data_IF_791076348758
#
_entry.id   IF_791076348758
#
_cell.length_a   1.000
_cell.length_b   1.000
_cell.length_c   1.000
_cell.angle_alpha   90.00
_cell.angle_beta   90.00
_cell.angle_gamma   90.00
#
_symmetry.space_group_name_H-M   'P 1'
#
loop_
_entity.id
_entity.type
_entity.pdbx_description
1 polymer ?
#
# COMPACT_ATOMS: atom_id res chain seq x y z
N UNK A 1 -16.84 24.76 6.77
CA UNK A 1 -16.17 25.04 7.66
C UNK A 1 -15.50 24.14 8.17
N UNK A 2 -14.25 24.50 9.07
CA UNK A 2 -12.66 23.50 8.76
C UNK A 2 -12.71 23.91 10.63
N UNK A 3 -12.88 22.69 10.94
CA UNK A 3 -12.85 22.45 12.50
C UNK A 3 -12.74 20.86 13.07
N UNK A 4 -12.87 20.60 14.18
CA UNK A 4 -12.97 18.85 14.82
C UNK A 4 -14.29 18.50 14.32
N UNK A 5 -15.17 18.83 14.86
CA UNK A 5 -16.68 18.74 14.54
C UNK A 5 -17.10 18.38 12.65
N UNK A 6 -16.10 18.93 12.17
CA UNK A 6 -16.51 18.77 10.25
C UNK A 6 -16.56 17.38 9.87
N UNK A 7 -17.71 17.11 9.08
CA UNK A 7 -17.68 15.66 8.70
C UNK A 7 -16.42 15.54 7.53
N UNK A 8 -15.79 14.84 7.37
CA UNK A 8 -14.80 14.25 6.84
C UNK A 8 -16.15 13.80 5.73
N UNK A 9 -15.51 13.43 4.39
CA UNK A 9 -15.71 12.41 3.14
C UNK A 9 -14.10 12.12 2.90
N UNK A 10 -13.91 10.71 2.88
CA UNK A 10 -13.43 10.02 2.67
C UNK A 10 -13.35 8.76 1.09
N UNK A 11 -12.21 8.85 0.25
CA UNK A 11 -12.21 7.96 -0.93
C UNK A 11 -10.99 7.55 -1.54
N UNK A 12 -11.11 6.56 -2.58
CA UNK A 12 -11.72 5.85 -2.74
C UNK A 12 -11.78 4.84 -2.18
N UNK A 13 -11.08 4.85 -1.39
CA UNK A 13 -10.87 3.17 -1.08
C UNK A 13 -11.44 3.13 0.82
N UNK A 14 -12.24 1.91 0.52
CA UNK A 14 -13.19 1.79 1.72
C UNK A 14 -12.11 1.47 2.86
N UNK A 15 -11.09 0.12 2.75
CA UNK A 15 -10.02 0.00 3.80
C UNK A 15 -9.11 1.06 4.23
N UNK A 16 -8.62 1.88 3.24
CA UNK A 16 -7.82 2.52 3.66
C UNK A 16 -8.66 3.63 4.78
N UNK A 17 -9.95 4.15 4.15
CA UNK A 17 -10.94 4.72 5.20
C UNK A 17 -11.24 4.31 6.47
N UNK A 18 -11.49 2.61 6.46
CA UNK A 18 -11.49 1.89 7.86
C UNK A 18 -10.56 2.25 8.65
N UNK A 19 -8.89 2.09 7.81
CA UNK A 19 -7.26 1.74 8.43
C UNK A 19 -7.35 3.00 9.42
N UNK A 20 -8.04 4.45 8.73
CA UNK A 20 -7.65 6.17 9.23
C UNK A 20 -8.68 6.11 9.71
N UNK A 21 -9.93 6.19 9.78
CA UNK A 21 -10.85 6.18 11.05
C UNK A 21 -10.40 5.66 12.54
N UNK A 22 -10.14 3.97 11.68
CA UNK A 22 -9.47 3.36 13.43
C UNK A 22 -8.53 3.90 13.79
N UNK A 23 -7.22 4.34 13.46
CA UNK A 23 -5.63 5.30 13.88
C UNK A 23 -6.10 6.38 14.12
N UNK A 24 -7.19 7.69 14.02
CA UNK A 24 -7.51 8.70 14.08
C UNK A 24 -8.59 9.17 15.23
N UNK A 25 -9.28 7.54 15.41
CA UNK A 25 -10.46 8.02 16.42
C UNK A 25 -11.51 8.59 15.91
N UNK A 26 -11.86 9.17 14.50
CA UNK A 26 -12.48 10.47 13.90
C UNK A 26 -13.42 9.76 13.07
N UNK A 27 -14.94 9.57 12.97
CA UNK A 27 -16.14 9.40 12.31
C UNK A 27 -15.27 9.89 10.90
N UNK A 28 -15.90 9.34 9.96
CA UNK A 28 -15.77 9.50 7.99
C UNK A 28 -16.97 9.00 7.50
N UNK A 29 -16.82 9.51 6.54
CA UNK A 29 -18.04 8.90 5.69
C UNK A 29 -17.49 8.31 4.33
N UNK A 30 -17.07 7.52 4.38
CA UNK A 30 -15.99 6.15 3.09
C UNK A 30 -17.20 5.96 2.57
N UNK A 31 -16.37 6.03 1.13
CA UNK A 31 -17.03 5.54 -0.24
C UNK A 31 -16.22 3.88 -0.09
N UNK A 32 -17.31 3.57 -0.41
CA UNK A 32 -17.04 1.54 -1.32
C UNK A 32 -16.66 1.37 -2.06
N UNK A 33 -15.58 1.89 -2.56
CA UNK A 33 -14.63 1.70 -3.56
C UNK A 33 -13.11 1.01 -2.46
N UNK A 34 -12.90 -0.12 -3.57
CA UNK A 34 -11.39 -0.49 -3.26
C UNK A 34 -10.37 -1.00 -4.18
N UNK A 35 -9.09 -1.19 -3.97
CA UNK A 35 -7.98 -1.58 -4.98
C UNK A 35 -8.07 -2.95 -5.33
N UNK A 36 -8.96 -3.60 -6.46
CA UNK A 36 -8.87 -5.21 -7.12
C UNK A 36 -7.54 -5.61 -6.80
N UNK A 37 -6.39 -5.09 -6.58
CA UNK A 37 -5.03 -6.28 -6.40
C UNK A 37 -5.13 -6.58 -4.92
N UNK A 38 -5.59 -5.48 -3.76
CA UNK A 38 -5.20 -5.54 -2.89
C UNK A 38 -6.22 -6.21 -1.88
N UNK A 39 -7.48 -5.99 -2.40
CA UNK A 39 -8.94 -6.66 -2.48
C UNK A 39 -8.53 -8.11 -2.53
N UNK A 40 -7.62 -8.59 -3.59
CA UNK A 40 -7.62 -9.79 -3.74
C UNK A 40 -6.88 -10.38 -2.53
N UNK A 41 -6.00 -9.80 -1.74
CA UNK A 41 -5.68 -10.61 -0.80
C UNK A 41 -6.20 -10.79 0.37
N UNK A 42 -6.13 -12.05 0.52
CA UNK A 42 -7.76 -12.45 1.58
C UNK A 42 -6.54 -12.80 2.58
N UNK A 43 -7.62 -12.63 4.26
CA UNK A 43 -7.30 -13.00 5.08
C UNK A 43 -6.55 -14.69 5.56
N UNK A 44 -6.97 -15.70 4.11
CA UNK A 44 -6.58 -17.16 4.41
C UNK A 44 -4.82 -17.04 3.73
N UNK A 45 -4.79 -15.99 2.67
CA UNK A 45 -3.62 -15.82 2.12
C UNK A 45 -2.79 -15.73 3.35
N UNK A 46 -3.04 -14.89 3.88
CA UNK A 46 -1.92 -14.40 5.23
C UNK A 46 -1.61 -15.53 5.93
N UNK A 47 -2.84 -16.20 6.51
CA UNK A 47 -2.71 -17.35 7.42
C UNK A 47 -1.72 -18.82 6.38
N UNK A 48 -2.29 -19.01 5.38
CA UNK A 48 -1.28 -19.95 4.84
C UNK A 48 0.42 -19.48 5.06
N UNK A 49 0.56 -18.33 4.80
CA UNK A 49 1.34 -17.92 4.33
C UNK A 49 2.65 -17.80 6.07
N UNK A 50 1.76 -17.49 6.78
CA UNK A 50 1.91 -17.56 8.35
C UNK A 50 2.50 -19.12 8.76
N UNK A 51 1.67 -19.82 8.50
CA UNK A 51 2.05 -21.28 8.82
C UNK A 51 3.17 -21.70 7.80
N UNK A 52 3.67 -21.55 6.64
CA UNK A 52 4.99 -21.81 5.97
C UNK A 52 6.14 -21.04 6.33
N UNK A 53 5.80 -20.00 6.96
CA UNK A 53 7.22 -18.81 7.40
C UNK A 53 6.81 -18.30 9.41
N UNK A 54 7.28 -18.77 9.71
CA UNK A 54 6.64 -18.72 11.14
C UNK A 54 7.94 -17.98 12.11
N UNK A 55 7.54 -16.89 12.35
CA UNK A 55 8.42 -15.31 12.62
C UNK A 55 8.54 -14.71 11.84
N UNK A 56 8.10 -14.67 10.37
CA UNK A 56 8.75 -13.95 9.33
C UNK A 56 7.56 -12.28 9.47
N UNK A 57 8.13 -11.38 9.42
CA UNK A 57 7.88 -9.90 9.64
C UNK A 57 6.39 -9.79 8.74
N UNK A 58 5.09 -8.59 8.52
CA UNK A 58 4.28 -8.73 7.84
C UNK A 58 4.28 -7.68 7.57
N UNK A 59 4.57 -7.00 6.52
CA UNK A 59 4.12 -5.92 5.71
C UNK A 59 3.18 -5.36 5.11
N UNK A 60 2.02 -5.13 5.42
CA UNK A 60 0.55 -4.70 4.90
C UNK A 60 0.18 -3.74 4.38
N UNK A 61 0.03 -3.50 3.41
CA UNK A 61 -0.68 -2.26 2.77
C UNK A 61 -1.98 -1.81 3.36
N UNK A 62 -1.95 -0.73 3.51
CA UNK A 62 -3.45 -0.17 4.20
C UNK A 62 -4.73 -0.19 3.38
N UNK A 63 -4.43 -0.27 2.52
CA UNK A 63 -5.90 -0.20 1.41
C UNK A 63 -5.94 -2.35 1.07
N UNK A 64 -4.98 -3.11 1.95
CA UNK A 64 -5.39 -4.87 1.84
C UNK A 64 -6.63 -4.91 2.26
N UNK A 65 -7.97 -5.83 1.60
CA UNK A 65 -8.89 -6.48 2.09
C UNK A 65 -8.15 -7.11 3.48
N UNK A 66 -7.38 -7.72 3.76
CA UNK A 66 -6.88 -8.29 4.67
C UNK A 66 -6.42 -7.58 5.98
N UNK A 67 -6.11 -5.75 5.95
CA UNK A 67 -6.02 -5.13 6.63
C UNK A 67 -6.81 -5.11 8.08
N UNK A 68 -8.57 -5.31 7.74
CA UNK A 68 -8.90 -5.22 9.00
C UNK A 68 -8.87 -6.50 9.59
N UNK A 69 -9.09 -7.82 8.89
CA UNK A 69 -8.90 -9.26 9.46
C UNK A 69 -7.32 -9.28 10.42
N UNK A 70 -6.18 -8.37 9.92
CA UNK A 70 -4.91 -8.63 10.29
C UNK A 70 -4.85 -7.93 11.63
N UNK A 71 -5.63 -6.49 11.52
CA UNK A 71 -6.03 -5.78 12.55
C UNK A 71 -6.50 -6.36 13.82
N UNK A 72 -7.62 -7.30 13.65
CA UNK A 72 -8.44 -7.56 14.40
C UNK A 72 -7.64 -9.34 15.30
N UNK A 73 -6.56 -9.84 14.39
CA UNK A 73 -5.68 -11.05 14.84
C UNK A 73 -4.94 -10.25 15.92
N UNK A 74 -4.31 -9.45 15.58
CA UNK A 74 -3.00 -8.30 16.39
C UNK A 74 -3.50 -7.60 17.67
N UNK A 75 -5.20 -7.29 17.44
CA UNK A 75 -5.79 -7.02 18.52
C UNK A 75 -6.31 -8.28 19.76
N UNK A 76 -6.57 -9.26 19.14
CA UNK A 76 -6.71 -10.48 19.82
C UNK A 76 -5.85 -11.21 20.43
N UNK A 77 -4.36 -10.89 19.83
CA UNK A 77 -3.46 -11.60 20.70
C UNK A 77 -3.14 -12.78 19.88
N UNK A 78 -3.92 -13.10 18.21
CA UNK A 78 -3.49 -14.40 17.32
C UNK A 78 -1.89 -14.34 16.77
N UNK A 79 -1.96 -12.67 16.92
CA UNK A 79 -0.41 -12.21 15.98
C UNK A 79 0.70 -11.14 16.68
N UNK A 80 1.67 -11.94 16.94
CA UNK A 80 2.83 -10.62 17.65
C UNK A 80 2.80 -9.99 16.86
N UNK A 81 1.86 -8.62 17.63
CA UNK A 81 2.32 -7.27 17.10
C UNK A 81 3.36 -6.46 16.75
N UNK A 82 4.33 -7.24 17.25
CA UNK A 82 6.25 -7.16 16.39
C UNK A 82 6.30 -7.38 15.24
N UNK A 83 5.71 -8.07 14.80
CA UNK A 83 5.95 -8.65 13.27
C UNK A 83 5.01 -8.42 12.58
N UNK A 84 3.48 -7.56 12.47
CA UNK A 84 2.71 -6.89 12.15
C UNK A 84 3.27 -5.45 11.50
N UNK A 85 3.40 -5.23 10.29
CA UNK A 85 3.62 -3.42 9.98
C UNK A 85 2.47 -2.47 9.08
N UNK A 86 1.62 -1.96 9.31
CA UNK A 86 0.90 -1.51 8.06
C UNK A 86 1.90 0.28 7.62
N UNK A 87 2.21 -0.66 6.39
CA UNK A 87 3.17 0.43 5.79
C UNK A 87 2.71 0.68 4.29
N UNK A 88 3.04 1.61 3.82
CA UNK A 88 2.73 1.67 2.45
C UNK A 88 3.82 1.87 1.51
N UNK A 89 3.77 1.41 0.38
CA UNK A 89 5.12 1.22 -0.35
C UNK A 89 6.63 2.05 0.05
N UNK A 90 6.58 3.11 0.15
CA UNK A 90 7.44 3.82 0.34
C UNK A 90 8.32 3.68 1.91
N UNK A 91 7.32 3.12 2.77
CA UNK A 91 7.52 2.84 4.42
C UNK A 91 8.01 1.58 4.28
N UNK A 92 7.73 0.34 3.01
CA UNK A 92 7.65 -0.99 3.35
C UNK A 92 9.80 -0.59 2.66
N UNK A 93 9.95 0.02 1.64
CA UNK A 93 11.17 1.00 0.95
C UNK A 93 11.97 1.23 2.19
N UNK A 94 11.69 1.77 3.54
CA UNK A 94 12.58 2.27 4.46
C UNK A 94 12.60 0.86 5.34
N UNK A 95 11.74 0.11 5.47
CA UNK A 95 11.60 -1.28 6.69
C UNK A 95 12.75 -1.93 6.06
N UNK A 96 12.66 -2.04 4.71
CA UNK A 96 13.99 -2.99 3.62
C UNK A 96 15.64 -1.94 3.78
N UNK A 97 15.72 -0.75 4.00
CA UNK A 97 16.83 -0.39 4.16
C UNK A 97 17.43 -0.15 5.33
N UNK A 98 16.50 -0.56 6.45
CA UNK A 98 16.74 -0.81 7.87
C UNK A 98 17.19 -1.52 8.34
N UNK A 99 16.47 -3.40 7.60
CA UNK A 99 16.71 -4.53 7.67
C UNK A 99 17.91 -4.75 7.02
N UNK A 100 18.64 -4.40 5.81
CA UNK A 100 19.51 -4.41 5.38
C UNK A 100 20.83 -5.20 5.97
N UNK A 101 21.67 -6.47 6.09
CA UNK A 101 22.49 -6.76 6.17
C UNK A 101 22.35 -7.87 7.79
N UNK A 102 20.64 -7.81 7.99
CA UNK A 102 20.24 -8.38 9.21
C UNK A 102 19.68 -9.96 8.81
N UNK A 103 19.16 -9.94 7.71
CA UNK A 103 18.73 -11.43 7.34
C UNK A 103 16.91 -11.44 7.58
N UNK A 104 16.73 -12.66 7.34
CA UNK A 104 15.21 -12.96 7.91
C UNK A 104 14.32 -13.21 6.75
N UNK A 105 12.99 -13.21 7.06
CA UNK A 105 11.73 -13.60 6.41
C UNK A 105 10.80 -12.20 6.39
N UNK A 106 10.44 -11.63 5.28
CA UNK A 106 9.06 -10.85 5.55
C UNK A 106 8.58 -10.81 4.18
N UNK A 107 7.09 -11.25 4.62
CA UNK A 107 6.04 -11.46 4.16
C UNK A 107 5.34 -10.24 3.52
N UNK A 108 5.24 -9.79 2.28
CA UNK A 108 4.47 -8.81 1.48
C UNK A 108 3.35 -8.55 1.30
N UNK A 109 2.19 -8.33 1.80
CA UNK A 109 0.87 -8.05 1.04
C UNK A 109 0.55 -6.34 0.76
N UNK A 110 1.18 -6.49 -0.94
CA UNK A 110 1.10 -5.57 -1.60
C UNK A 110 1.16 -6.04 -3.08
N UNK A 111 1.24 -4.78 -4.18
CA UNK A 111 1.72 -5.69 -5.69
C UNK A 111 2.91 -6.56 -5.27
N UNK A 112 3.02 -7.54 -6.50
CA UNK A 112 4.29 -8.23 -6.36
C UNK A 112 5.24 -7.23 -7.15
N UNK A 113 5.46 -6.83 -7.72
CA UNK A 113 6.33 -5.79 -8.83
C UNK A 113 7.12 -5.05 -7.06
N UNK A 114 6.58 -5.21 -6.53
CA UNK A 114 7.29 -4.40 -5.12
C UNK A 114 8.22 -5.40 -4.56
N UNK A 115 8.38 -6.58 -4.36
CA UNK A 115 9.71 -7.54 -4.35
C UNK A 115 10.73 -7.59 -4.85
N UNK A 116 10.92 -6.98 -6.57
CA UNK A 116 11.90 -6.50 -6.74
C UNK A 116 12.84 -5.42 -6.24
N UNK A 117 12.09 -3.85 -6.08
CA UNK A 117 12.70 -3.30 -5.31
C UNK A 117 13.26 -3.19 -3.59
N UNK A 118 12.94 -4.31 -3.24
CA UNK A 118 13.21 -4.72 -2.07
C UNK A 118 14.01 -5.88 -1.81
N UNK A 119 14.09 -6.77 -2.62
CA UNK A 119 15.19 -7.64 -2.68
C UNK A 119 16.29 -6.74 -3.08
N UNK A 120 16.03 -5.57 -3.94
CA UNK A 120 17.39 -4.79 -4.07
C UNK A 120 18.31 -4.21 -3.30
N UNK A 121 16.94 -3.48 -2.23
CA UNK A 121 17.20 -2.76 -0.97
C UNK A 121 18.25 -3.52 0.39
N UNK A 122 17.37 -4.46 0.30
CA UNK A 122 17.90 -5.70 1.38
C UNK A 122 18.14 -7.14 0.73
N UNK A 123 19.18 -7.71 0.30
CA UNK A 123 19.44 -9.05 -0.59
C UNK A 123 19.43 -9.92 0.36
N UNK A 124 19.69 -9.74 1.44
CA UNK A 124 19.73 -11.14 2.65
C UNK A 124 18.48 -11.12 3.02
N UNK A 125 17.38 -10.21 2.90
CA UNK A 125 16.30 -10.47 3.33
C UNK A 125 15.24 -11.46 2.07
N UNK A 126 14.49 -12.26 2.81
CA UNK A 126 13.81 -12.80 1.96
C UNK A 126 12.43 -12.51 1.93
N UNK A 127 12.31 -11.32 0.80
CA UNK A 127 10.80 -11.61 0.58
C UNK A 127 9.66 -11.66 -0.36
N UNK A 128 8.77 -12.33 0.18
CA UNK A 128 7.81 -13.23 -0.10
C UNK A 128 6.39 -12.58 -0.25
N UNK A 129 5.94 -13.01 -1.28
CA UNK A 129 4.85 -12.25 -1.43
C UNK A 129 3.36 -13.18 -0.74
N UNK A 130 2.28 -12.20 0.52
CA UNK A 130 1.73 -13.18 0.52
C UNK A 130 0.73 -13.53 -0.41
N UNK A 131 0.36 -13.05 -1.67
CA UNK A 131 -0.16 -13.88 -2.91
C UNK A 131 0.20 -13.16 -4.04
N UNK A 132 1.30 -14.19 -4.53
CA UNK A 132 1.80 -14.18 -5.93
C UNK A 132 0.73 -13.82 -7.22
N UNK A 133 -0.29 -13.83 -7.02
CA UNK A 133 -1.66 -13.29 -8.00
C UNK A 133 -1.57 -11.74 -7.65
N UNK A 134 -1.11 -10.82 -6.67
CA UNK A 134 -1.45 -9.72 -6.68
C UNK A 134 -0.87 -8.85 -7.78
N UNK A 135 -1.38 -8.91 -8.27
CA UNK A 135 -0.41 -8.11 -9.64
C UNK A 135 -1.67 -7.45 -10.93
N UNK A 136 -0.72 -6.21 -10.51
CA UNK A 136 -1.58 -5.29 -11.10
C UNK A 136 -1.30 -4.70 -12.54
N UNK A 137 -2.63 -5.90 -13.55
CA UNK A 137 -2.51 -5.34 -14.98
C UNK A 137 -2.19 -3.67 -15.50
N UNK A 138 -2.72 -3.07 -15.05
CA UNK A 138 -2.75 -1.86 -15.46
C UNK A 138 -1.12 -0.92 -15.29
N UNK A 139 -0.61 -1.29 -14.22
CA UNK A 139 0.72 -0.73 -14.27
C UNK A 139 1.72 -1.87 -15.09
N UNK A 140 1.66 -3.07 -15.01
CA UNK A 140 2.06 -3.91 -16.59
C UNK A 140 2.36 -3.57 -17.79
N UNK A 141 1.13 -2.58 -17.70
CA UNK A 141 0.79 -1.94 -19.27
C UNK A 141 1.81 -1.52 -20.07
N UNK A 142 3.29 -0.83 -18.47
CA UNK A 142 4.06 -0.18 -19.02
C UNK A 142 5.53 -0.82 -19.55
N UNK A 143 5.92 -1.04 -20.67
CA UNK A 143 6.66 -1.81 -20.90
C UNK A 143 7.96 -1.06 -21.67
N UNK A 144 9.63 -1.88 -21.26
CA UNK A 144 10.18 -1.51 -21.39
C UNK A 144 10.18 -0.69 -23.78
N UNK A 145 9.80 -1.48 -24.24
CA UNK A 145 9.48 -0.91 -25.85
C UNK A 145 8.72 0.64 -25.81
N UNK A 146 7.53 0.22 -24.74
CA UNK A 146 6.71 1.61 -24.30
C UNK A 146 7.73 2.53 -23.63
N UNK A 147 8.54 2.73 -22.85
CA UNK A 147 9.39 3.91 -22.35
C UNK A 147 10.05 3.90 -23.37
N UNK A 148 11.16 3.50 -24.34
CA UNK A 148 12.30 3.96 -25.59
C UNK A 148 11.50 4.52 -26.39
N UNK A 149 10.32 4.16 -26.79
CA UNK A 149 9.20 5.16 -28.00
C UNK A 149 8.63 6.47 -27.17
N UNK A 150 8.27 6.58 -26.06
CA UNK A 150 8.22 7.45 -25.48
C UNK A 150 9.28 8.70 -25.39
N UNK A 151 10.56 8.04 -24.45
CA UNK A 151 11.58 8.52 -24.53
C UNK A 151 12.18 8.67 -25.93
N UNK A 152 12.21 8.61 -27.11
CA UNK A 152 12.33 9.14 -28.61
C UNK A 152 11.24 10.06 -29.24
N UNK A 153 10.27 9.90 -28.78
CA UNK A 153 8.93 11.00 -29.63
C UNK A 153 8.73 12.28 -28.81
N UNK A 154 9.37 11.68 -27.31
CA UNK A 154 9.08 12.94 -26.51
C UNK A 154 7.51 13.28 -25.59
N UNK A 155 6.69 11.85 -26.01
CA UNK A 155 5.48 11.61 -25.90
C UNK A 155 5.31 10.57 -25.35
N UNK A 156 4.16 10.09 -25.26
CA UNK A 156 3.05 11.06 -24.82
C UNK A 156 2.58 12.29 -23.88
N UNK A 157 2.07 13.54 -24.17
CA UNK A 157 2.26 14.08 -23.27
C UNK A 157 1.12 14.21 -22.27
N UNK A 158 0.88 14.67 -21.35
CA UNK A 158 -0.43 14.46 -20.36
C UNK A 158 -0.44 15.93 -19.90
N UNK A 159 -1.53 16.17 -20.51
CA UNK A 159 -2.61 17.08 -20.44
C UNK A 159 -3.38 17.19 -19.72
N UNK A 160 -3.98 18.28 -18.77
CA UNK A 160 -4.90 18.61 -18.10
C UNK A 160 -6.03 20.29 -18.07
N UNK A 161 -6.85 20.36 -18.28
CA UNK A 161 -7.56 21.48 -18.85
C UNK A 161 -7.41 22.67 -17.57
N UNK A 162 -6.81 23.54 -17.53
CA UNK A 162 -6.47 24.72 -16.51
C UNK A 162 -7.65 24.74 -15.55
N UNK A 163 -8.65 24.90 -16.12
CA UNK A 163 -9.81 24.74 -14.99
C UNK A 163 -9.84 23.51 -14.06
N UNK A 164 -9.43 22.83 -14.39
CA UNK A 164 -9.69 21.47 -14.13
C UNK A 164 -8.13 21.61 -12.87
N UNK A 165 -7.05 21.15 -13.67
CA UNK A 165 -5.59 21.65 -12.92
C UNK A 165 -5.65 22.66 -11.69
N UNK A 166 -5.96 23.55 -11.80
CA UNK A 166 -6.16 25.07 -10.81
C UNK A 166 -6.96 24.06 -9.65
N UNK A 167 -7.87 23.61 -9.73
CA UNK A 167 -8.80 23.02 -8.30
C UNK A 167 -8.29 22.07 -7.89
N UNK A 168 -7.41 21.36 -8.00
CA UNK A 168 -6.81 19.82 -8.11
C UNK A 168 -5.50 20.15 -7.44
N UNK A 169 -4.92 21.32 -7.87
CA UNK A 169 -3.52 22.10 -7.52
C UNK A 169 -3.98 22.45 -5.77
N UNK A 170 -4.97 23.15 -5.26
CA UNK A 170 -5.09 23.32 -4.37
C UNK A 170 -5.38 22.20 -3.10
N UNK A 171 -6.04 21.05 -3.06
CA UNK A 171 -5.64 20.36 -1.98
C UNK A 171 -4.38 18.96 -2.03
N UNK A 172 -3.82 19.24 -3.38
CA UNK A 172 -2.15 18.86 -3.46
C UNK A 172 -1.29 19.46 -2.56
N UNK A 173 -1.77 20.58 -2.75
CA UNK A 173 -0.33 22.01 -1.87
C UNK A 173 -0.55 21.93 -0.81
N UNK A 174 -1.83 21.42 0.03
CA UNK A 174 -2.26 21.37 1.26
C UNK A 174 -1.93 20.30 1.69
N UNK A 175 -1.92 19.37 1.14
CA UNK A 175 -1.51 17.98 1.71
C UNK A 175 0.09 18.14 1.82
N UNK A 176 1.06 19.01 0.79
CA UNK A 176 1.93 18.44 0.90
C UNK A 176 2.73 19.91 2.13
N UNK A 177 1.97 20.28 1.87
CA UNK A 177 2.09 21.38 3.22
C UNK A 177 2.28 21.01 4.62
N UNK A 178 1.97 20.41 4.84
CA UNK A 178 1.50 19.34 5.90
C UNK A 178 2.30 17.75 5.73
N UNK A 179 2.74 17.69 4.99
CA UNK A 179 3.82 16.10 5.31
C UNK A 179 3.56 14.95 4.31
#
# INVERSE_FOLDING_TARGET
>A
QRGEQTEILFGPDMFLGAYVEKMTGRPMRVWDGECHVHAGIRPRDIADRREVHPGADFLIHPECGCSTSVMEYAAAGDIARAGVQMLSTGQMMAYARERAGSGGTAIVATETGMLHPLRMAAPDVDFVAANEAASCRYMKMITLSKLRDALRSGGPVIKVPDAIADRARLPIERMVAIG
#
